data_IF_578139965036
#
_entry.id   IF_578139965036
#
_cell.length_a   1.000
_cell.length_b   1.000
_cell.length_c   1.000
_cell.angle_alpha   90.00
_cell.angle_beta   90.00
_cell.angle_gamma   90.00
#
_symmetry.space_group_name_H-M   'P 1'
#
loop_
_entity.id
_entity.type
_entity.pdbx_description
1 polymer ?
#
# COMPACT_ATOMS: atom_id res chain seq x y z
N UNK A 1 18.14 2.74 -1.27
CA UNK A 1 17.15 1.84 -0.86
C UNK A 1 16.08 1.90 0.41
N UNK A 2 16.80 1.99 1.68
CA UNK A 2 15.88 1.71 2.94
C UNK A 2 15.08 3.46 2.88
N UNK A 3 15.68 4.70 2.79
CA UNK A 3 14.92 6.27 2.40
C UNK A 3 14.03 5.60 1.59
N UNK A 4 14.34 4.99 0.57
CA UNK A 4 13.07 4.68 -0.94
C UNK A 4 11.76 4.11 -0.19
N UNK A 5 11.98 2.94 0.41
CA UNK A 5 11.04 1.68 0.82
C UNK A 5 10.29 2.83 2.51
N UNK A 6 11.05 3.48 3.16
CA UNK A 6 10.38 4.07 4.00
C UNK A 6 9.33 5.52 4.13
N UNK A 7 9.43 5.63 2.94
CA UNK A 7 8.82 6.96 2.03
C UNK A 7 8.08 6.07 1.38
N UNK A 8 7.96 5.01 0.80
CA UNK A 8 6.50 4.53 0.18
C UNK A 8 5.60 3.99 1.12
N UNK A 9 6.36 3.50 2.31
CA UNK A 9 5.37 3.16 3.75
C UNK A 9 4.45 4.18 4.27
N UNK A 10 4.97 5.44 4.21
CA UNK A 10 4.63 6.57 4.80
C UNK A 10 4.02 7.16 3.83
N UNK A 11 3.44 6.75 2.83
CA UNK A 11 2.75 7.41 1.61
C UNK A 11 1.75 6.73 1.51
N UNK A 12 1.50 5.11 1.46
CA UNK A 12 0.55 4.15 1.76
C UNK A 12 0.20 4.86 3.19
N UNK A 13 0.62 4.68 4.34
CA UNK A 13 0.08 4.80 5.53
C UNK A 13 -1.03 6.30 5.33
N UNK A 14 -0.80 7.07 5.14
CA UNK A 14 -1.31 8.60 4.99
C UNK A 14 -2.24 8.47 3.83
N UNK A 15 -1.97 7.52 2.51
CA UNK A 15 -3.44 6.91 1.67
C UNK A 15 -4.03 6.69 2.63
N UNK A 16 -3.78 5.29 3.84
CA UNK A 16 -4.87 5.07 4.17
C UNK A 16 -5.41 5.85 5.42
N UNK A 17 -5.30 6.77 6.04
CA UNK A 17 -5.49 7.61 6.74
C UNK A 17 -6.24 8.51 6.06
N UNK A 18 -5.86 9.06 5.20
CA UNK A 18 -7.16 10.29 4.43
C UNK A 18 -8.23 9.53 3.64
N UNK A 19 -8.26 8.16 3.75
CA UNK A 19 -8.92 7.69 3.08
C UNK A 19 -10.37 6.86 4.29
N UNK A 20 -10.10 7.36 5.66
CA UNK A 20 -10.57 6.81 6.81
C UNK A 20 -10.01 5.68 7.35
N UNK A 21 -8.98 5.37 7.81
CA UNK A 21 -8.41 3.95 8.42
C UNK A 21 -7.15 4.56 9.06
N UNK A 22 -7.52 5.64 9.95
CA UNK A 22 -6.31 6.08 10.99
C UNK A 22 -5.43 4.93 11.57
N UNK A 23 -5.54 3.76 11.58
CA UNK A 23 -4.59 2.39 12.31
C UNK A 23 -3.83 2.00 11.57
N UNK A 24 -3.75 2.31 10.20
CA UNK A 24 -2.82 1.87 8.93
C UNK A 24 -1.28 2.44 9.88
N UNK A 25 -0.68 1.26 9.83
CA UNK A 25 0.88 1.22 10.27
C UNK A 25 1.97 0.34 9.82
N UNK A 26 3.35 0.45 9.95
CA UNK A 26 4.28 -0.68 10.05
C UNK A 26 4.36 -1.65 10.86
N UNK A 27 4.63 -2.26 11.14
CA UNK A 27 5.13 -3.66 12.08
C UNK A 27 6.52 -4.24 11.85
N UNK A 28 6.93 -5.33 12.60
CA UNK A 28 8.45 -5.97 12.26
C UNK A 28 7.98 -6.93 11.03
N UNK A 29 7.06 -7.06 10.42
CA UNK A 29 7.30 -7.39 9.29
C UNK A 29 6.38 -6.32 8.28
N UNK A 30 7.46 -6.90 7.08
CA UNK A 30 7.24 -5.79 5.64
C UNK A 30 5.80 -5.53 5.21
N UNK A 31 5.72 -4.05 4.63
CA UNK A 31 4.34 -3.57 4.33
C UNK A 31 3.09 -2.86 5.45
N UNK A 32 2.16 -2.49 5.48
CA UNK A 32 1.21 -1.73 5.95
C UNK A 32 0.23 -2.54 6.45
N UNK A 33 -0.38 -2.29 7.69
CA UNK A 33 -0.99 -3.19 7.91
C UNK A 33 -1.71 -2.29 8.97
N UNK A 34 -3.35 -3.18 9.26
CA UNK A 34 -4.55 -2.94 10.11
C UNK A 34 -4.55 -3.50 11.41
N UNK A 35 -4.18 -3.74 12.14
CA UNK A 35 -4.01 -4.75 13.29
C UNK A 35 -3.21 -6.02 12.85
N UNK A 36 -3.59 -7.25 13.15
CA UNK A 36 -2.88 -8.78 12.44
C UNK A 36 -3.05 -8.62 10.94
N UNK A 37 -3.83 -7.64 10.05
CA UNK A 37 -4.42 -7.63 8.49
C UNK A 37 -3.20 -7.07 7.71
N UNK A 38 -2.46 -7.51 6.88
CA UNK A 38 -1.72 -6.91 5.86
C UNK A 38 -3.17 -6.26 4.96
N UNK A 39 -2.75 -4.61 5.07
CA UNK A 39 -3.43 -4.02 3.44
C UNK A 39 -2.77 -3.51 2.28
N UNK A 40 -1.26 -3.76 2.57
CA UNK A 40 -0.34 -3.44 0.92
C UNK A 40 0.89 -4.03 1.79
N UNK A 41 1.08 -4.85 0.59
CA UNK A 41 2.73 -5.62 0.29
C UNK A 41 3.72 -4.49 -0.20
N UNK A 42 4.63 -4.52 -0.06
CA UNK A 42 5.17 -4.05 -0.30
C UNK A 42 6.68 -4.73 -0.37
N UNK A 43 7.60 -4.29 -2.09
CA UNK A 43 8.62 -5.07 -2.65
C UNK A 43 9.36 -4.52 -3.60
N UNK A 44 10.32 -4.09 -2.88
CA UNK A 44 10.98 -3.05 -4.38
C UNK A 44 12.43 -3.55 -4.65
N UNK A 45 12.94 -3.70 -5.97
CA UNK A 45 14.19 -4.17 -6.22
C UNK A 45 14.81 -2.96 -6.78
N UNK A 46 16.43 -2.49 -6.82
CA UNK A 46 17.33 -1.95 -7.42
C UNK A 46 18.37 -2.24 -7.74
N UNK A 47 18.41 -1.32 -9.47
CA UNK A 47 19.31 -2.02 -9.85
C UNK A 47 19.45 -0.84 -10.71
N UNK A 48 20.94 -0.42 -11.33
CA UNK A 48 21.38 0.26 -12.03
C UNK A 48 21.11 1.80 -11.59
N UNK A 49 20.98 1.96 -10.41
CA UNK A 49 19.95 3.08 -10.11
C UNK A 49 18.67 3.20 -10.51
N UNK A 50 18.13 2.65 -11.00
CA UNK A 50 16.65 2.46 -10.99
C UNK A 50 15.69 1.62 -10.21
N UNK A 51 14.52 1.70 -9.52
CA UNK A 51 13.78 0.98 -8.71
C UNK A 51 12.93 0.02 -9.44
N UNK A 52 12.81 -1.02 -9.39
CA UNK A 52 11.21 -1.81 -10.22
C UNK A 52 10.71 -2.66 -8.94
N UNK A 53 9.53 -3.40 -9.50
CA UNK A 53 8.04 -3.69 -8.37
C UNK A 53 7.27 -2.13 -7.81
N UNK A 54 7.31 -2.25 -6.37
CA UNK A 54 6.82 -0.90 -6.36
C UNK A 54 5.96 -1.61 -4.62
N UNK A 55 4.50 -1.16 -4.53
CA UNK A 55 3.90 -1.74 -3.98
C UNK A 55 2.46 -2.38 -4.66
N UNK A 56 1.69 -3.16 -3.61
CA UNK A 56 0.29 -3.51 -4.10
C UNK A 56 -1.24 -3.29 -2.56
N UNK A 57 -1.24 -2.54 -2.81
CA UNK A 57 -2.08 -1.87 -1.90
C UNK A 57 -3.87 -2.76 -2.08
N UNK A 58 -4.55 -3.14 -1.28
CA UNK A 58 -5.73 -4.08 -1.76
C UNK A 58 -6.46 -3.29 -1.51
N UNK A 59 -7.43 -2.52 -2.62
CA UNK A 59 -8.12 -1.58 -2.88
C UNK A 59 -9.73 -2.29 -2.67
N UNK A 60 -10.28 -3.37 -3.75
CA UNK A 60 -11.71 -3.66 -3.97
C UNK A 60 -11.06 -5.38 -4.00
N UNK A 61 -9.76 -6.17 -3.83
CA UNK A 61 -9.40 -6.86 -3.93
C UNK A 61 -10.25 -7.96 -3.18
N UNK A 62 -10.26 -8.89 -4.15
CA UNK A 62 -10.78 -9.89 -3.82
C UNK A 62 -9.85 -11.32 -2.63
N UNK A 63 -10.35 -11.20 -1.38
CA UNK A 63 -9.65 -11.35 -0.38
C UNK A 63 -9.29 -13.11 -0.41
N UNK A 64 -10.53 -13.76 -0.89
CA UNK A 64 -10.40 -15.11 -1.24
C UNK A 64 -8.89 -15.99 -1.36
N UNK A 65 -8.43 -15.05 -2.35
CA UNK A 65 -7.67 -15.60 -3.46
C UNK A 65 -6.34 -15.85 -2.61
N UNK A 66 -5.95 -14.56 -1.42
CA UNK A 66 -4.96 -15.19 -0.72
C UNK A 66 -5.24 -16.59 0.54
N UNK A 67 -6.28 -17.33 0.35
CA UNK A 67 -6.63 -18.54 1.09
C UNK A 67 -5.66 -19.72 0.40
N UNK A 68 -5.90 -19.47 -1.23
CA UNK A 68 -4.81 -20.38 -1.88
C UNK A 68 -3.33 -20.04 -2.02
N UNK A 69 -2.72 -19.40 -0.92
CA UNK A 69 -1.35 -19.19 -1.25
C UNK A 69 -1.06 -19.77 0.10
N UNK A 70 0.33 -19.19 0.90
CA UNK A 70 0.60 -18.93 2.59
C UNK A 70 0.86 -17.46 2.30
N UNK A 71 0.18 -16.58 2.74
CA UNK A 71 0.63 -15.27 2.16
C UNK A 71 1.64 -14.94 3.41
N UNK A 72 2.93 -14.25 2.59
CA UNK A 72 4.20 -13.78 3.86
C UNK A 72 4.41 -15.05 5.02
N UNK A 73 4.22 -16.27 5.47
CA UNK A 73 4.94 -17.13 5.81
C UNK A 73 4.79 -16.74 7.21
N UNK A 74 3.72 -16.17 7.70
CA UNK A 74 3.44 -15.36 9.09
C UNK A 74 1.95 -16.58 9.90
N UNK A 75 1.97 -17.33 11.00
CA UNK A 75 1.07 -17.55 11.54
C UNK A 75 0.00 -16.50 11.98
N UNK A 76 -1.02 -16.54 12.27
CA UNK A 76 -1.97 -15.89 12.65
C UNK A 76 -2.16 -14.16 12.15
N UNK A 77 -1.66 -13.78 11.20
CA UNK A 77 -1.57 -12.80 10.55
C UNK A 77 -2.16 -13.13 8.64
N UNK A 78 -3.41 -11.65 8.94
CA UNK A 78 -4.27 -12.35 7.99
C UNK A 78 -4.40 -11.15 6.74
N UNK A 79 -4.67 -10.25 5.87
CA UNK A 79 -5.07 -9.63 4.59
C UNK A 79 -6.31 -8.97 4.99
N UNK A 80 -6.25 -7.99 4.69
CA UNK A 80 -7.51 -6.98 4.31
C UNK A 80 -7.40 -6.27 2.83
N UNK A 81 -8.21 -5.53 2.60
CA UNK A 81 -8.43 -4.40 1.99
C UNK A 81 -9.12 -3.11 2.26
N UNK A 82 -9.06 -2.19 0.98
CA UNK A 82 -9.71 -0.52 1.62
C UNK A 82 -11.13 -0.80 1.65
N UNK A 83 -11.63 -1.93 0.68
CA UNK A 83 -13.05 -1.90 0.91
C UNK A 83 -13.92 -3.02 2.21
N UNK A 84 -13.05 -3.83 2.67
CA UNK A 84 -13.20 -4.72 3.82
C UNK A 84 -13.09 -3.73 5.15
N UNK A 85 -11.89 -2.47 5.10
CA UNK A 85 -12.06 -1.95 6.18
C UNK A 85 -13.20 -0.80 6.35
N UNK A 86 -13.48 0.14 5.34
CA UNK A 86 -14.23 1.15 4.76
C UNK A 86 -15.35 0.73 4.68
N UNK A 87 -15.78 -0.62 4.80
CA UNK A 87 -17.68 -1.15 4.20
C UNK A 87 -17.97 -0.84 3.15
N UNK A 88 -17.53 -0.28 2.19
CA UNK A 88 -17.96 0.11 0.67
C UNK A 88 -16.83 0.05 -0.24
N UNK A 89 -17.41 -0.44 -1.28
CA UNK A 89 -16.81 -0.50 -2.54
C UNK A 89 -15.61 0.50 -2.72
N UNK A 90 -14.42 0.36 -2.79
CA UNK A 90 -13.38 0.65 -2.77
C UNK A 90 -12.29 0.99 -4.14
N UNK A 91 -12.44 1.20 -5.30
CA UNK A 91 -11.89 1.15 -6.74
C UNK A 91 -10.00 1.61 -6.67
N UNK A 92 -9.65 0.95 -7.17
CA UNK A 92 -8.24 1.46 -7.78
C UNK A 92 -7.96 3.00 -8.02
N UNK A 93 -8.70 3.36 -8.56
CA UNK A 93 -8.85 4.87 -9.30
C UNK A 93 -8.92 5.82 -8.44
N UNK A 94 -10.06 5.75 -7.46
CA UNK A 94 -10.57 6.82 -5.78
C UNK A 94 -8.59 6.33 -4.96
N UNK A 95 -8.51 4.79 -4.77
CA UNK A 95 -7.20 5.09 -3.62
C UNK A 95 -5.92 5.74 -4.80
N UNK A 96 -5.74 5.70 -5.61
CA UNK A 96 -4.98 6.08 -6.78
C UNK A 96 -4.63 7.52 -6.56
N UNK A 97 -5.50 8.36 -6.58
CA UNK A 97 -5.96 9.61 -6.68
C UNK A 97 -5.57 10.27 -5.31
N UNK A 98 -6.01 9.49 -4.30
CA UNK A 98 -5.24 9.81 -3.14
C UNK A 98 -3.53 9.62 -2.48
N UNK A 99 -3.45 8.37 -3.54
CA UNK A 99 -1.79 8.26 -3.31
C UNK A 99 -1.15 9.05 -4.01
N UNK A 100 -1.35 9.73 -4.94
CA UNK A 100 -0.40 10.13 -5.79
C UNK A 100 -0.04 11.73 -5.17
N UNK A 101 -1.41 12.26 -4.60
CA UNK A 101 -0.97 13.25 -3.60
C UNK A 101 -0.43 12.79 -2.89
N UNK A 102 -0.45 12.13 -1.78
CA UNK A 102 0.59 11.41 -1.02
C UNK A 102 1.64 11.48 -0.88
N UNK A 103 2.08 10.41 -2.14
CA UNK A 103 3.59 10.59 -3.06
C UNK A 103 4.30 11.89 -3.09
N UNK A 104 3.40 12.51 -4.12
CA UNK A 104 4.12 14.02 -4.43
C UNK A 104 4.60 14.92 -2.98
N UNK A 105 3.78 14.93 -2.11
CA UNK A 105 3.84 15.86 -0.93
C UNK A 105 5.62 14.90 0.19
N UNK A 106 5.51 13.42 -0.09
CA UNK A 106 6.12 12.90 0.71
C UNK A 106 7.82 12.69 -0.14
N UNK A 107 7.74 12.10 -1.33
CA UNK A 107 9.02 12.14 -2.56
C UNK A 107 9.28 13.92 -2.59
N UNK A 108 8.75 15.24 -2.33
CA UNK A 108 8.98 16.05 -2.93
C UNK A 108 8.97 16.67 -4.46
N UNK A 109 8.32 15.44 -5.18
CA UNK A 109 8.27 15.82 -6.49
C UNK A 109 7.41 16.54 -7.26
N UNK A 110 7.07 16.93 -8.29
CA UNK A 110 5.99 17.29 -8.99
C UNK A 110 5.87 16.08 -9.89
N UNK A 111 4.09 15.89 -9.51
CA UNK A 111 3.59 14.66 -10.54
C UNK A 111 2.95 15.21 -12.14
N UNK A 112 3.61 14.98 -13.20
CA UNK A 112 2.85 15.43 -14.16
C UNK A 112 2.24 14.49 -14.81
N UNK A 113 1.27 14.43 -15.61
CA UNK A 113 0.33 13.96 -16.44
C UNK A 113 0.84 14.00 -17.74
N UNK A 114 0.92 13.00 -18.28
CA UNK A 114 1.41 12.71 -19.48
C UNK A 114 0.18 12.92 -20.63
N UNK A 115 -0.46 14.23 -20.71
CA UNK A 115 -1.03 14.37 -21.88
C UNK A 115 -0.40 13.19 -23.13
N UNK A 116 -1.17 13.09 -23.54
CA UNK A 116 -1.42 11.91 -24.62
C UNK A 116 -1.68 12.45 -25.93
#
# INVERSE_FOLDING_TARGET
MRWYVATLEKTVIETCRKMGIPQATTTSDTGIWVGDNKICAIGVHGSRYVTTHGIGLNCCTDLRWFEHIVPCGIEGKGVTSLSNELQRNVCVEEAATVFVRCFEEHFKCQIQEKVQ
#
